data_IF_027645048596
#
_entry.id   IF_027645048596
#
_cell.length_a   1.000
_cell.length_b   1.000
_cell.length_c   1.000
_cell.angle_alpha   90.00
_cell.angle_beta   90.00
_cell.angle_gamma   90.00
#
_symmetry.space_group_name_H-M   'P 1'
#
loop_
_entity.id
_entity.type
_entity.pdbx_description
1 polymer ?
#
# COMPACT_ATOMS: atom_id res chain seq x y z
N UNK A 1 -13.51 13.42 -37.63
CA UNK A 1 -13.72 14.13 -36.44
C UNK A 1 -14.09 13.50 -34.88
N UNK A 2 -13.16 14.70 -34.22
CA UNK A 2 -12.99 14.11 -32.53
C UNK A 2 -14.38 14.30 -31.49
N UNK A 3 -15.19 13.69 -31.49
CA UNK A 3 -16.34 14.37 -30.17
C UNK A 3 -15.27 14.86 -28.99
N UNK A 4 -16.87 16.29 -28.71
CA UNK A 4 -15.98 17.03 -28.01
C UNK A 4 -15.85 16.09 -26.61
N UNK A 5 -14.34 16.29 -26.08
CA UNK A 5 -14.64 15.79 -24.61
C UNK A 5 -14.91 16.84 -23.59
N UNK A 6 -15.90 16.46 -22.39
CA UNK A 6 -16.10 17.31 -21.05
C UNK A 6 -14.97 17.20 -20.14
N UNK A 7 -13.61 17.93 -20.36
CA UNK A 7 -12.88 17.95 -19.56
C UNK A 7 -13.10 18.00 -18.20
N UNK A 8 -14.24 19.01 -17.76
CA UNK A 8 -14.83 18.99 -16.17
C UNK A 8 -15.50 17.30 -15.84
N UNK A 9 -15.76 16.57 -16.72
CA UNK A 9 -15.88 15.37 -16.13
C UNK A 9 -15.27 14.45 -15.33
N UNK A 10 -13.77 14.70 -16.75
CA UNK A 10 -12.79 14.08 -16.72
C UNK A 10 -11.81 14.68 -15.32
N UNK A 11 -11.67 15.35 -14.87
CA UNK A 11 -11.18 16.10 -13.64
C UNK A 11 -11.62 15.68 -12.19
N UNK A 12 -13.03 15.61 -12.75
CA UNK A 12 -13.89 14.81 -11.44
C UNK A 12 -13.40 13.43 -11.18
N UNK A 13 -13.47 12.93 -12.39
CA UNK A 13 -13.20 10.98 -12.49
C UNK A 13 -12.06 10.96 -11.89
N UNK A 14 -11.01 11.88 -12.27
CA UNK A 14 -9.53 11.64 -11.45
C UNK A 14 -9.21 12.13 -10.16
N UNK A 15 -10.18 13.18 -10.19
CA UNK A 15 -10.05 13.29 -8.14
C UNK A 15 -10.70 12.07 -7.79
N UNK A 16 -12.10 11.86 -8.02
CA UNK A 16 -12.49 10.51 -7.18
C UNK A 16 -11.58 9.14 -7.57
N UNK A 17 -11.15 9.17 -8.22
CA UNK A 17 -9.77 7.78 -8.65
C UNK A 17 -8.87 7.71 -7.61
N UNK A 18 -7.67 8.96 -7.39
CA UNK A 18 -7.13 9.45 -6.89
C UNK A 18 -7.23 9.54 -4.96
N UNK A 19 -8.62 10.18 -4.70
CA UNK A 19 -9.03 9.63 -3.20
C UNK A 19 -9.46 8.17 -2.96
N UNK A 20 -9.85 7.71 -3.83
CA UNK A 20 -10.36 6.19 -3.61
C UNK A 20 -9.23 5.45 -3.61
N UNK A 21 -7.94 5.63 -3.90
CA UNK A 21 -6.48 5.15 -3.73
C UNK A 21 -6.01 5.64 -2.42
N UNK A 22 -6.20 6.69 -2.13
CA UNK A 22 -5.68 7.13 -0.94
C UNK A 22 -6.71 6.40 0.39
N UNK A 23 -7.64 6.32 0.17
CA UNK A 23 -8.72 5.60 0.85
C UNK A 23 -8.11 4.19 0.80
N UNK A 24 -8.27 3.39 -0.30
CA UNK A 24 -7.60 1.90 -0.11
C UNK A 24 -6.39 1.83 0.64
N UNK A 25 -5.46 2.94 0.44
CA UNK A 25 -3.56 2.83 0.68
C UNK A 25 -4.24 3.24 2.35
N UNK A 26 -5.22 4.18 2.96
CA UNK A 26 -5.51 4.15 4.45
C UNK A 26 -5.60 3.08 5.52
N UNK A 27 -7.05 2.32 4.24
CA UNK A 27 -7.56 0.82 4.71
C UNK A 27 -5.96 0.08 4.89
N UNK A 28 -6.02 -0.18 4.30
CA UNK A 28 -4.45 -0.73 4.52
C UNK A 28 -3.58 -1.18 5.31
N UNK A 29 -2.95 0.55 5.49
CA UNK A 29 -2.25 0.82 6.48
C UNK A 29 -2.90 0.89 8.12
N UNK A 30 -3.93 1.17 8.09
CA UNK A 30 -4.66 1.75 9.56
C UNK A 30 -5.80 0.59 9.76
N UNK A 31 -6.26 0.11 8.73
CA UNK A 31 -6.86 -1.18 9.44
C UNK A 31 -6.96 -2.32 9.67
N UNK A 32 -5.47 -2.54 9.63
CA UNK A 32 -4.91 -3.79 9.99
C UNK A 32 -5.21 -3.69 11.76
N UNK A 33 -6.21 -5.01 11.79
CA UNK A 33 -5.89 -5.40 13.63
C UNK A 33 -4.65 -5.48 13.75
N UNK A 34 -4.82 -5.54 15.63
CA UNK A 34 -3.04 -5.37 15.95
C UNK A 34 -2.77 -6.86 15.89
N UNK A 35 -3.30 -7.66 16.11
CA UNK A 35 -2.98 -9.48 15.82
C UNK A 35 -2.64 -9.57 14.49
N UNK A 36 -2.74 -9.16 13.06
CA UNK A 36 -2.05 -8.86 12.15
C UNK A 36 -0.91 -8.06 12.03
N UNK A 37 -1.04 -6.76 12.84
CA UNK A 37 0.35 -6.61 12.85
C UNK A 37 1.67 -6.91 13.36
N UNK A 38 1.12 -7.68 14.53
CA UNK A 38 2.15 -8.49 15.29
C UNK A 38 2.70 -9.77 14.99
N UNK A 39 1.49 -10.52 13.70
CA UNK A 39 1.94 -11.58 13.14
C UNK A 39 3.43 -11.21 12.09
N UNK A 40 3.15 -9.96 10.88
CA UNK A 40 3.93 -9.55 10.30
C UNK A 40 5.31 -9.12 11.03
N UNK A 41 5.53 -8.07 12.13
CA UNK A 41 6.61 -8.46 12.37
C UNK A 41 7.13 -9.21 13.25
N UNK A 42 6.74 -9.98 13.93
CA UNK A 42 7.24 -11.49 14.30
C UNK A 42 7.96 -12.49 12.79
N UNK A 43 6.84 -12.13 11.45
CA UNK A 43 7.82 -12.85 10.48
C UNK A 43 8.79 -12.07 9.89
N UNK A 44 8.78 -10.68 9.91
CA UNK A 44 9.88 -10.12 9.55
C UNK A 44 11.20 -10.16 10.73
N UNK A 45 11.45 -10.02 11.97
CA UNK A 45 11.73 -9.99 12.75
C UNK A 45 12.53 -11.37 12.72
N UNK A 46 12.00 -12.94 12.23
CA UNK A 46 12.17 -14.00 12.37
C UNK A 46 13.25 -14.14 10.93
N UNK A 47 12.73 -13.37 9.79
CA UNK A 47 13.09 -13.17 8.50
C UNK A 47 14.94 -12.49 8.65
N UNK A 48 14.84 -11.26 9.50
CA UNK A 48 16.05 -10.33 9.77
C UNK A 48 17.16 -11.59 10.66
N UNK A 49 16.83 -12.21 11.45
CA UNK A 49 17.64 -13.06 12.30
C UNK A 49 17.83 -14.14 11.23
N UNK A 50 17.29 -14.92 10.39
CA UNK A 50 17.75 -15.88 9.44
C UNK A 50 18.57 -15.13 8.48
N UNK A 51 18.37 -14.25 8.09
CA UNK A 51 19.55 -13.58 7.28
C UNK A 51 20.95 -12.97 8.12
N UNK A 52 20.50 -12.32 9.14
CA UNK A 52 21.87 -12.26 9.97
C UNK A 52 22.62 -13.16 10.17
N UNK A 53 21.89 -14.73 10.67
CA UNK A 53 22.51 -15.43 10.62
C UNK A 53 23.02 -16.56 9.76
N UNK A 54 22.60 -16.05 8.75
CA UNK A 54 23.45 -16.22 7.12
C UNK A 54 24.37 -15.09 6.28
N UNK A 55 24.36 -14.34 7.17
CA UNK A 55 25.40 -13.47 6.93
C UNK A 55 27.38 -13.87 7.12
N UNK A 56 28.05 -14.67 6.27
CA UNK A 56 29.15 -14.63 6.41
C UNK A 56 30.23 -13.08 6.67
N UNK A 57 30.23 -13.01 7.56
CA UNK A 57 31.18 -11.71 8.14
C UNK A 57 32.66 -12.05 7.25
N UNK A 58 33.13 -11.09 5.66
CA UNK A 58 34.32 -11.59 5.03
C UNK A 58 34.91 -9.89 5.45
#
# INVERSE_FOLDING_TARGET
MGKPVNLNRFRKDKARAEKKARADANAAKFGQSKAHKTVVKLKQDKQSRDLDGHKVEE
#
